data_IF_700447898826
#
_entry.id   IF_700447898826
#
_cell.length_a   1.000
_cell.length_b   1.000
_cell.length_c   1.000
_cell.angle_alpha   90.00
_cell.angle_beta   90.00
_cell.angle_gamma   90.00
#
_symmetry.space_group_name_H-M   'P 1'
#
loop_
_entity.id
_entity.type
_entity.pdbx_description
1 polymer ?
#
# COMPACT_ATOMS: atom_id res chain seq x y z
N UNK A 1 -34.40 3.89 33.16
CA UNK A 1 -33.16 3.10 32.25
C UNK A 1 -32.57 2.75 34.20
N UNK A 2 -31.97 1.45 33.61
CA UNK A 2 -31.11 0.65 34.51
C UNK A 2 -29.58 1.59 34.46
N UNK A 3 -28.77 1.49 35.57
CA UNK A 3 -27.59 1.71 35.62
C UNK A 3 -26.69 1.42 34.65
N UNK A 4 -26.91 -0.06 34.84
CA UNK A 4 -26.04 -0.89 33.88
C UNK A 4 -26.17 -0.77 32.86
N UNK A 5 -27.31 -0.45 32.09
CA UNK A 5 -27.60 -0.32 30.92
C UNK A 5 -26.69 1.50 30.57
N UNK A 6 -26.72 2.60 31.16
CA UNK A 6 -25.66 3.42 30.72
C UNK A 6 -24.53 2.90 30.87
N UNK A 7 -24.32 2.27 31.39
CA UNK A 7 -22.39 1.96 31.74
C UNK A 7 -21.99 1.44 29.87
N UNK A 8 -22.86 0.14 30.22
CA UNK A 8 -23.00 -0.36 28.13
C UNK A 8 -22.87 0.93 27.49
N UNK A 9 -23.83 1.57 27.07
CA UNK A 9 -24.07 2.31 26.18
C UNK A 9 -22.99 3.31 26.37
N UNK A 10 -22.02 3.64 27.79
CA UNK A 10 -20.54 4.69 27.95
C UNK A 10 -19.60 3.98 27.13
N UNK A 11 -19.60 2.67 27.63
CA UNK A 11 -18.34 1.44 27.09
C UNK A 11 -18.27 1.60 25.61
N UNK A 12 -20.11 1.20 25.00
CA UNK A 12 -19.67 1.09 23.27
C UNK A 12 -19.63 2.77 22.87
N UNK A 13 -19.92 3.83 23.27
CA UNK A 13 -19.32 5.00 23.00
C UNK A 13 -17.71 5.47 23.10
N UNK A 14 -17.36 5.10 24.28
CA UNK A 14 -15.90 5.10 24.90
C UNK A 14 -15.15 4.49 23.22
N UNK A 15 -15.60 3.38 23.37
CA UNK A 15 -14.83 1.97 22.15
C UNK A 15 -14.65 2.73 20.75
N UNK A 16 -16.50 3.22 20.58
CA UNK A 16 -16.08 3.94 18.91
C UNK A 16 -15.61 5.05 18.69
N UNK A 17 -15.37 5.79 20.13
CA UNK A 17 -14.68 7.11 20.44
C UNK A 17 -12.73 6.48 20.01
N UNK A 18 -12.61 5.70 20.62
CA UNK A 18 -11.18 5.25 20.76
C UNK A 18 -10.89 4.47 19.69
N UNK A 19 -11.47 4.08 18.73
CA UNK A 19 -11.18 3.30 17.32
C UNK A 19 -11.20 4.73 16.50
N UNK A 20 -12.37 5.41 16.84
CA UNK A 20 -11.85 6.76 15.56
C UNK A 20 -11.24 8.08 16.14
N UNK A 21 -10.52 7.89 16.97
CA UNK A 21 -9.12 8.65 17.51
C UNK A 21 -8.10 7.99 16.46
N UNK A 22 -8.12 6.34 16.91
CA UNK A 22 -7.02 5.48 16.69
C UNK A 22 -6.97 5.97 14.85
N UNK A 23 -7.72 6.28 13.79
CA UNK A 23 -8.44 5.78 12.87
C UNK A 23 -7.84 7.45 12.17
N UNK A 24 -8.13 8.36 12.87
CA UNK A 24 -8.48 9.73 12.20
C UNK A 24 -6.84 10.79 13.07
N UNK A 25 -6.51 10.58 14.15
CA UNK A 25 -6.25 11.64 14.94
C UNK A 25 -4.44 10.68 15.65
N UNK A 26 -4.42 9.61 16.19
CA UNK A 26 -2.75 9.06 16.78
C UNK A 26 -2.39 8.90 15.59
N UNK A 27 -0.54 9.46 16.02
CA UNK A 27 0.12 9.66 15.52
C UNK A 27 0.65 8.17 15.17
N UNK A 28 0.76 7.77 13.90
CA UNK A 28 1.15 6.85 13.19
C UNK A 28 2.25 5.94 13.58
N UNK A 29 3.31 6.54 14.03
CA UNK A 29 4.63 6.04 14.97
C UNK A 29 4.47 5.70 16.12
N UNK A 30 3.41 5.99 16.90
CA UNK A 30 2.95 5.30 18.31
C UNK A 30 2.28 4.07 18.20
N UNK A 31 2.22 3.65 17.00
CA UNK A 31 0.86 2.24 16.90
C UNK A 31 1.71 0.69 16.60
N UNK A 32 1.76 -0.02 16.75
CA UNK A 32 2.53 -1.37 16.40
C UNK A 32 2.01 -1.66 15.05
N UNK A 33 2.91 -2.82 14.59
CA UNK A 33 2.77 -3.03 12.94
C UNK A 33 1.50 -3.80 12.84
N UNK A 34 1.22 -4.98 14.17
CA UNK A 34 -0.18 -5.11 14.21
C UNK A 34 -1.36 -4.64 13.92
N UNK A 35 -1.32 -3.55 14.45
CA UNK A 35 -2.64 -2.73 14.52
C UNK A 35 -2.51 -1.37 13.09
N UNK A 36 -1.76 -1.77 12.90
CA UNK A 36 -0.98 -0.44 11.57
C UNK A 36 -2.09 -1.21 10.29
N UNK A 37 -1.82 -2.58 10.46
CA UNK A 37 -2.42 -3.48 9.41
C UNK A 37 -3.53 -3.63 9.51
N UNK A 38 -4.14 -3.62 10.81
CA UNK A 38 -5.73 -3.63 11.24
C UNK A 38 -6.12 -2.45 10.82
N UNK A 39 -6.00 -1.60 11.21
CA UNK A 39 -6.32 -0.30 10.83
C UNK A 39 -6.06 0.26 9.75
N UNK A 40 -5.27 -0.14 8.47
CA UNK A 40 -4.87 0.24 7.17
C UNK A 40 -5.83 -0.89 6.28
N UNK A 41 -6.74 -1.99 6.47
CA UNK A 41 -8.00 -3.14 6.56
C UNK A 41 -8.83 -2.40 6.76
N UNK A 42 -9.36 -1.90 8.04
CA UNK A 42 -10.25 -1.68 8.19
C UNK A 42 -10.95 0.17 7.02
N UNK A 43 -9.97 0.80 7.46
CA UNK A 43 -9.97 2.01 6.07
C UNK A 43 -9.85 1.77 4.77
N UNK A 44 -9.28 0.72 4.38
CA UNK A 44 -8.99 0.43 2.35
C UNK A 44 -10.72 -0.26 2.58
N UNK A 45 -11.27 -0.84 2.98
CA UNK A 45 -12.64 -1.31 3.18
C UNK A 45 -13.95 -0.19 3.25
N UNK A 46 -13.54 0.54 4.16
CA UNK A 46 -14.29 2.04 4.13
C UNK A 46 -14.12 2.90 2.74
N UNK A 47 -13.02 3.15 2.57
CA UNK A 47 -12.56 3.59 1.04
C UNK A 47 -13.82 3.05 -0.49
N UNK A 48 -13.54 1.48 0.20
CA UNK A 48 -14.15 0.92 -1.49
C UNK A 48 -15.69 1.06 -1.46
N UNK A 49 -16.00 0.87 0.37
CA UNK A 49 -17.66 0.87 0.55
C UNK A 49 -17.98 1.86 0.32
N UNK A 50 -17.60 3.25 0.45
CA UNK A 50 -18.04 4.81 0.42
C UNK A 50 -17.45 5.11 -1.40
N UNK A 51 -16.93 4.55 -2.04
CA UNK A 51 -16.73 4.89 -3.36
C UNK A 51 -17.43 5.27 -3.61
N UNK A 52 -18.82 4.59 -4.36
CA UNK A 52 -20.00 5.40 -5.14
C UNK A 52 -20.48 6.67 -4.80
N UNK A 53 -20.38 7.16 -3.24
CA UNK A 53 -21.11 8.17 -2.49
C UNK A 53 -20.13 9.17 -3.04
N UNK A 54 -18.77 9.17 -2.77
CA UNK A 54 -17.87 9.73 -3.48
C UNK A 54 -17.53 10.26 -5.09
N UNK A 55 -18.03 9.14 -5.92
CA UNK A 55 -17.89 9.35 -7.63
C UNK A 55 -18.80 10.40 -7.72
N UNK A 56 -19.87 10.30 -6.80
CA UNK A 56 -21.49 11.13 -7.98
C UNK A 56 -21.63 12.45 -7.40
N UNK A 57 -20.69 12.87 -6.30
CA UNK A 57 -20.52 14.00 -5.42
C UNK A 57 -19.52 14.63 -5.71
N UNK A 58 -19.18 15.66 -7.37
CA UNK A 58 -18.00 16.18 -7.83
C UNK A 58 -18.36 17.44 -7.26
N UNK A 59 -19.09 18.01 -6.23
CA UNK A 59 -18.87 19.38 -5.73
C UNK A 59 -19.57 20.08 -4.34
N UNK A 60 -19.41 19.02 -3.48
CA UNK A 60 -20.01 19.25 -1.81
C UNK A 60 -18.45 18.83 -1.57
N UNK A 61 -18.13 19.45 0.36
CA UNK A 61 -17.31 19.45 1.01
C UNK A 61 -16.66 17.55 1.15
N UNK A 62 -17.69 16.96 1.33
CA UNK A 62 -17.59 15.62 1.10
C UNK A 62 -15.98 14.72 0.29
N UNK A 63 -15.80 16.01 -0.46
CA UNK A 63 -14.40 15.21 -1.27
C UNK A 63 -13.28 15.66 -0.28
N UNK A 64 -13.38 16.31 0.71
CA UNK A 64 -12.22 16.41 1.80
C UNK A 64 -12.23 15.19 2.72
N UNK A 65 -13.13 14.80 3.36
CA UNK A 65 -13.44 13.06 3.66
C UNK A 65 -12.54 12.11 2.98
N UNK A 66 -13.17 12.05 1.72
CA UNK A 66 -12.52 10.96 0.76
C UNK A 66 -11.05 11.12 1.15
N UNK A 67 -10.55 12.54 0.44
CA UNK A 67 -9.22 12.59 0.83
C UNK A 67 -8.56 12.67 1.65
N UNK A 68 -8.93 12.98 2.67
CA UNK A 68 -8.43 12.45 4.35
C UNK A 68 -8.61 10.88 4.54
N UNK A 69 -9.26 10.33 4.12
CA UNK A 69 -9.32 8.62 4.34
C UNK A 69 -8.49 8.11 3.64
N UNK A 70 -8.43 8.25 2.50
CA UNK A 70 -7.42 8.23 1.16
C UNK A 70 -5.62 8.47 1.97
N UNK A 71 -5.36 9.56 2.54
CA UNK A 71 -4.08 10.13 2.80
C UNK A 71 -3.65 9.18 4.00
N UNK A 72 -4.75 9.14 5.02
CA UNK A 72 -4.29 8.12 6.12
C UNK A 72 -4.34 7.03 5.50
N UNK A 73 -4.58 6.18 4.85
CA UNK A 73 -4.34 4.94 4.39
C UNK A 73 -3.11 4.28 3.60
N UNK A 74 -2.84 6.04 3.04
CA UNK A 74 -1.78 5.53 2.39
C UNK A 74 -0.23 5.99 3.41
N UNK A 75 -0.67 6.73 4.37
CA UNK A 75 0.12 6.78 5.06
C UNK A 75 0.46 5.57 6.21
N UNK A 76 -0.42 5.05 6.69
CA UNK A 76 -0.30 3.69 6.98
C UNK A 76 0.53 3.01 6.43
N UNK A 77 -0.14 2.74 4.64
CA UNK A 77 0.35 1.77 4.06
C UNK A 77 2.40 2.11 3.46
N UNK A 78 2.16 3.32 3.53
CA UNK A 78 3.84 3.89 4.03
C UNK A 78 4.43 2.92 4.76
N UNK A 79 3.85 3.40 6.02
CA UNK A 79 4.83 2.55 7.36
C UNK A 79 5.19 0.96 7.35
N UNK A 80 3.94 0.77 7.05
CA UNK A 80 3.80 -0.97 7.02
C UNK A 80 4.74 -1.15 5.91
N UNK A 81 5.06 -0.90 4.78
CA UNK A 81 6.09 -1.20 4.08
C UNK A 81 7.90 -0.56 4.40
N UNK A 82 7.53 0.49 5.08
CA UNK A 82 8.90 0.74 5.70
C UNK A 82 9.56 -0.38 6.78
N UNK A 83 8.90 -1.48 6.86
CA UNK A 83 9.58 -2.44 7.21
C UNK A 83 10.20 -3.18 6.25
N UNK A 84 10.46 -3.05 4.77
CA UNK A 84 10.64 -3.73 3.84
C UNK A 84 11.83 -2.67 2.88
N UNK A 85 11.89 -1.81 4.02
CA UNK A 85 12.88 -0.62 3.71
C UNK A 85 14.43 -0.44 3.25
N UNK A 86 14.69 -2.04 3.73
CA UNK A 86 16.14 -1.88 3.57
C UNK A 86 16.78 -2.66 2.03
N UNK A 87 15.48 -3.00 1.28
CA UNK A 87 15.39 -3.37 -0.19
C UNK A 87 15.67 -2.35 -0.96
N UNK A 88 15.63 -1.01 -0.14
CA UNK A 88 15.99 -0.12 -1.62
C UNK A 88 16.95 1.08 -0.34
N UNK A 89 16.88 1.09 0.81
CA UNK A 89 18.17 1.72 1.17
C UNK A 89 19.44 1.67 0.78
N UNK A 90 19.59 0.48 0.48
CA UNK A 90 21.14 -0.17 -0.14
C UNK A 90 21.51 0.69 -1.40
N UNK A 91 19.92 0.96 -2.10
CA UNK A 91 20.11 1.20 -3.89
C UNK A 91 20.59 2.95 -3.57
N UNK A 92 19.96 3.80 -2.28
CA UNK A 92 19.82 4.91 -2.23
C UNK A 92 21.44 5.18 -1.69
N UNK A 93 22.18 4.44 -0.94
CA UNK A 93 23.30 4.61 -0.52
C UNK A 93 24.78 4.44 -1.49
N UNK A 94 24.28 3.57 -2.36
CA UNK A 94 25.21 3.08 -3.24
C UNK A 94 25.24 4.08 -4.82
N UNK A 95 23.98 4.50 -5.04
CA UNK A 95 24.21 5.33 -6.17
C UNK A 95 24.24 7.04 -5.57
N UNK A 96 24.18 7.35 -4.32
CA UNK A 96 23.62 9.06 -3.60
C UNK A 96 22.59 9.32 -3.82
N UNK A 97 22.21 9.48 -5.15
CA UNK A 97 20.86 9.87 -5.72
C UNK A 97 20.44 9.03 -7.21
N UNK A 98 19.61 8.21 -7.96
CA UNK A 98 19.30 7.59 -9.03
C UNK A 98 18.69 8.87 -10.02
N UNK A 99 19.79 8.94 -10.51
CA UNK A 99 19.31 10.65 -11.26
C UNK A 99 18.54 9.68 -12.64
N UNK A 100 17.06 9.93 -12.47
CA UNK A 100 15.60 9.72 -13.66
C UNK A 100 15.47 10.44 -14.22
N UNK A 101 16.13 10.60 -15.81
CA UNK A 101 16.34 11.44 -16.77
C UNK A 101 14.99 11.44 -17.16
N UNK A 102 14.24 12.72 -16.55
CA UNK A 102 12.73 13.36 -17.66
C UNK A 102 12.85 12.90 -19.13
N UNK A 103 11.56 12.46 -19.20
CA UNK A 103 11.08 12.64 -21.02
C UNK A 103 9.95 13.85 -20.64
N UNK A 104 10.57 14.95 -21.69
CA UNK A 104 10.06 16.10 -21.77
C UNK A 104 8.56 16.27 -22.57
N UNK A 105 7.95 15.58 -22.49
CA UNK A 105 6.36 15.43 -23.18
C UNK A 105 5.20 15.79 -22.39
N UNK A 106 5.22 15.82 -20.87
CA UNK A 106 4.29 15.76 -19.75
C UNK A 106 4.62 17.03 -18.99
N UNK A 107 4.00 18.30 -19.21
CA UNK A 107 3.58 18.99 -17.70
C UNK A 107 2.55 19.33 -17.43
N UNK A 108 2.94 18.64 -15.86
CA UNK A 108 1.94 19.00 -14.58
C UNK A 108 3.06 19.53 -13.47
N UNK A 109 2.87 21.02 -12.91
CA UNK A 109 3.81 21.40 -11.85
C UNK A 109 4.37 20.38 -10.70
N UNK A 110 5.12 19.87 -11.05
CA UNK A 110 5.91 18.95 -10.10
C UNK A 110 5.71 17.50 -10.30
N UNK A 111 6.36 16.96 -11.16
CA UNK A 111 5.68 15.09 -11.55
C UNK A 111 7.41 14.78 -11.72
N UNK A 112 8.19 14.43 -11.46
CA UNK A 112 9.24 12.71 -12.02
C UNK A 112 7.96 11.95 -12.75
N UNK A 113 8.81 11.31 -13.77
CA UNK A 113 8.64 9.84 -14.40
C UNK A 113 9.39 9.13 -14.64
N UNK A 114 9.13 7.62 -14.18
CA UNK A 114 10.59 7.20 -14.42
C UNK A 114 10.27 6.49 -15.64
N UNK A 115 11.51 6.87 -16.41
CA UNK A 115 11.33 6.27 -17.53
C UNK A 115 12.15 5.47 -17.43
N UNK A 116 11.88 4.06 -18.23
CA UNK A 116 12.80 3.05 -18.48
C UNK A 116 13.10 2.94 -19.96
N UNK A 117 14.45 3.66 -20.63
CA UNK A 117 15.03 3.02 -22.44
C UNK A 117 15.52 2.07 -22.61
N UNK A 118 16.19 1.26 -21.63
CA UNK A 118 16.42 -0.03 -21.69
C UNK A 118 17.02 -0.39 -20.42
N UNK A 119 15.45 -1.70 -19.99
CA UNK A 119 15.83 -2.45 -18.40
C UNK A 119 16.38 -3.12 -18.62
N UNK A 120 17.19 -4.16 -19.40
CA UNK A 120 18.44 -5.16 -19.68
C UNK A 120 19.45 -4.60 -18.90
N UNK A 121 19.53 -3.26 -18.98
CA UNK A 121 21.43 -2.60 -18.52
C UNK A 121 21.25 -2.01 -17.32
N UNK A 122 20.05 -1.98 -16.45
CA UNK A 122 19.03 -1.73 -15.09
C UNK A 122 19.50 -2.52 -14.48
N UNK A 123 20.76 -2.70 -13.34
CA UNK A 123 20.27 -3.94 -12.27
C UNK A 123 19.33 -4.25 -11.21
N UNK A 124 18.95 -5.34 -10.75
CA UNK A 124 17.83 -5.56 -10.02
C UNK A 124 17.13 -4.71 -9.31
N UNK A 125 18.31 -4.31 -8.12
CA UNK A 125 17.74 -3.94 -6.80
C UNK A 125 17.29 -2.75 -7.29
N UNK A 126 18.26 -1.52 -8.63
CA UNK A 126 17.72 -1.28 -9.12
C UNK A 126 16.45 -0.78 -9.08
N UNK A 127 16.08 -1.66 -10.18
CA UNK A 127 14.80 -1.79 -10.27
C UNK A 127 13.57 -2.44 -9.40
N UNK A 128 14.16 -3.07 -8.52
CA UNK A 128 13.30 -3.48 -7.32
C UNK A 128 12.91 -2.06 -6.50
N UNK A 129 13.97 -1.45 -6.48
CA UNK A 129 13.64 -0.19 -6.21
C UNK A 129 12.39 0.43 -6.53
N UNK A 130 12.29 0.83 -7.88
CA UNK A 130 11.66 1.74 -8.67
C UNK A 130 10.31 0.99 -8.50
N UNK A 131 9.72 -0.05 -8.24
CA UNK A 131 8.58 -0.67 -8.17
C UNK A 131 8.25 -0.09 -7.02
N UNK A 132 9.13 0.52 -5.92
CA UNK A 132 8.15 0.67 -4.33
C UNK A 132 7.48 2.23 -4.47
N UNK A 133 8.81 2.76 -5.61
CA UNK A 133 8.56 4.22 -5.93
C UNK A 133 7.11 4.25 -6.79
N UNK A 134 6.94 3.71 -7.80
CA UNK A 134 6.01 3.25 -8.69
C UNK A 134 4.50 2.65 -7.83
N UNK A 135 4.71 2.11 -7.18
CA UNK A 135 3.77 1.48 -5.96
C UNK A 135 2.87 2.59 -5.25
N UNK A 136 3.73 3.29 -4.60
CA UNK A 136 3.76 4.44 -3.04
C UNK A 136 3.35 5.61 -3.90
N UNK A 137 4.23 6.27 -4.90
CA UNK A 137 4.85 7.24 -4.86
C UNK A 137 6.02 7.55 -4.44
N UNK A 138 6.53 8.97 -4.15
CA UNK A 138 6.87 9.99 -2.93
C UNK A 138 7.69 11.05 -3.38
N UNK A 139 8.87 10.85 -2.74
CA UNK A 139 9.69 11.88 -3.07
C UNK A 139 11.19 10.96 -2.80
N UNK A 140 11.93 10.94 -4.54
CA UNK A 140 13.20 10.86 -4.18
C UNK A 140 14.06 12.00 -4.14
N UNK A 141 15.24 11.89 -3.33
CA UNK A 141 16.15 12.83 -3.38
C UNK A 141 16.49 13.73 -5.15
N UNK A 142 16.28 15.27 -4.98
CA UNK A 142 16.36 15.64 -6.19
C UNK A 142 15.32 15.18 -7.35
N UNK A 143 14.16 14.73 -7.27
CA UNK A 143 13.24 14.69 -8.21
C UNK A 143 11.98 15.63 -7.38
N UNK A 144 11.04 16.10 -8.59
CA UNK A 144 10.12 17.02 -8.23
C UNK A 144 8.33 15.78 -7.59
N UNK A 145 9.01 14.77 -6.50
CA UNK A 145 8.01 14.03 -6.37
C UNK A 145 7.89 12.75 -7.57
N UNK A 146 7.42 11.66 -6.88
CA UNK A 146 7.02 10.87 -8.01
C UNK A 146 5.54 10.02 -8.15
N UNK A 147 5.03 10.28 -8.91
CA UNK A 147 3.49 10.28 -9.20
C UNK A 147 3.24 8.03 -9.07
N UNK A 148 2.68 7.97 -8.84
CA UNK A 148 2.41 6.17 -8.49
C UNK A 148 2.05 5.69 -10.10
N UNK A 149 2.14 4.59 -10.48
CA UNK A 149 2.42 3.82 -12.07
C UNK A 149 2.20 2.96 -11.89
N UNK A 150 1.51 1.86 -11.12
CA UNK A 150 1.33 0.28 -11.27
C UNK A 150 1.47 -0.35 -12.07
N UNK A 151 1.15 0.52 -13.50
CA UNK A 151 1.35 -0.17 -14.73
C UNK A 151 2.58 -0.55 -15.26
N UNK A 152 3.64 0.46 -15.08
CA UNK A 152 4.42 0.53 -15.41
C UNK A 152 5.52 -0.46 -14.22
N UNK A 153 4.98 -0.64 -12.37
CA UNK A 153 5.43 -1.61 -12.32
C UNK A 153 5.18 -2.60 -12.15
N UNK A 154 4.32 -3.14 -12.79
CA UNK A 154 4.03 -4.61 -13.26
C UNK A 154 5.07 -5.26 -14.27
N UNK A 155 4.95 -4.47 -14.93
CA UNK A 155 5.67 -4.51 -16.11
C UNK A 155 7.38 -5.49 -15.77
N UNK A 156 7.85 -4.11 -15.14
CA UNK A 156 9.33 -4.12 -14.40
C UNK A 156 9.12 -5.48 -13.84
N UNK A 157 8.19 -5.67 -12.86
CA UNK A 157 7.69 -7.25 -12.30
C UNK A 157 7.99 -8.31 -12.85
N UNK A 158 7.32 -8.47 -13.52
CA UNK A 158 6.85 -9.19 -14.49
C UNK A 158 8.30 -9.69 -15.76
N UNK A 159 9.41 -8.54 -15.86
CA UNK A 159 10.59 -8.66 -16.49
C UNK A 159 11.38 -9.11 -15.46
N UNK A 160 11.54 -8.96 -14.22
CA UNK A 160 12.41 -9.47 -13.15
C UNK A 160 12.26 -11.00 -12.57
N UNK A 161 10.86 -11.12 -12.47
CA UNK A 161 10.16 -12.51 -12.72
C UNK A 161 10.51 -13.18 -13.74
N UNK A 162 10.51 -13.25 -14.94
CA UNK A 162 10.61 -13.91 -15.73
C UNK A 162 12.08 -14.14 -16.65
N UNK A 163 12.61 -12.89 -17.04
CA UNK A 163 13.79 -12.60 -17.27
C UNK A 163 15.11 -12.73 -16.40
N UNK A 164 14.97 -12.50 -15.01
CA UNK A 164 15.81 -12.50 -14.16
C UNK A 164 15.43 -13.35 -12.98
N UNK A 165 14.50 -14.48 -13.13
CA UNK A 165 14.23 -15.34 -11.88
C UNK A 165 13.91 -14.73 -10.38
N UNK A 166 13.62 -12.99 -10.26
CA UNK A 166 14.22 -12.52 -9.22
C UNK A 166 12.80 -12.90 -7.85
N UNK A 167 13.71 -13.42 -7.09
CA UNK A 167 12.72 -14.29 -5.51
C UNK A 167 11.87 -12.93 -5.00
N UNK A 168 12.58 -11.48 -5.09
CA UNK A 168 11.80 -10.51 -4.47
C UNK A 168 10.90 -9.94 -4.90
N UNK A 169 10.82 -9.85 -6.53
CA UNK A 169 10.41 -9.58 -7.69
C UNK A 169 9.04 -10.21 -7.25
N UNK A 170 8.54 -11.35 -7.44
CA UNK A 170 7.64 -12.20 -6.82
C UNK A 170 7.21 -12.26 -5.63
N UNK A 171 7.93 -11.89 -4.43
CA UNK A 171 7.36 -11.42 -3.04
C UNK A 171 7.19 -10.09 -3.18
N UNK A 172 7.36 -9.08 -3.79
CA UNK A 172 6.79 -7.50 -3.77
C UNK A 172 5.39 -8.08 -4.62
N UNK A 173 5.43 -8.41 -5.95
CA UNK A 173 4.02 -8.60 -6.45
C UNK A 173 3.17 -9.02 -5.83
N UNK A 174 4.03 -10.17 -4.45
CA UNK A 174 2.51 -10.77 -3.87
C UNK A 174 2.12 -9.76 -2.60
N UNK A 175 2.99 -8.99 -2.39
CA UNK A 175 2.87 -7.21 -1.53
C UNK A 175 1.59 -6.48 -2.16
N UNK A 176 1.71 -6.44 -3.41
CA UNK A 176 0.64 -5.50 -3.91
C UNK A 176 -0.32 -6.25 -4.02
N UNK A 177 -0.19 -7.82 -4.41
CA UNK A 177 -1.66 -8.00 -4.19
C UNK A 177 -2.70 -8.44 -3.02
N UNK A 178 -2.15 -8.27 -2.34
CA UNK A 178 -2.67 -8.33 -0.86
C UNK A 178 -2.68 -7.45 -0.20
N UNK A 179 -1.87 -5.88 -0.47
CA UNK A 179 -3.02 -4.91 -0.19
C UNK A 179 -3.97 -3.73 -1.45
N UNK A 180 -3.52 -4.82 -2.48
CA UNK A 180 -4.43 -3.84 -3.44
C UNK A 180 -3.58 -3.66 -4.70
N UNK A 181 -3.95 -3.18 -5.57
CA UNK A 181 -2.91 -3.30 -6.88
C UNK A 181 -2.71 -1.62 -6.93
N UNK A 182 -4.18 -1.25 -6.28
CA UNK A 182 -4.30 0.72 -5.73
C UNK A 182 -5.00 0.48 -3.73
N UNK A 183 -4.79 1.80 -3.49
CA UNK A 183 -5.14 1.91 -2.04
C UNK A 183 -6.95 1.34 -2.35
N UNK A 184 -7.49 2.05 -3.05
CA UNK A 184 -9.01 2.22 -3.62
C UNK A 184 -9.65 0.50 -4.26
N UNK A 185 -8.51 -0.08 -4.44
CA UNK A 185 -9.23 -1.54 -4.97
C UNK A 185 -9.06 -2.85 -3.72
N UNK A 186 -9.80 -3.36 -4.22
CA UNK A 186 -9.68 -4.99 -3.04
C UNK A 186 -8.56 -5.64 -3.48
N UNK A 187 -8.02 -6.01 -2.44
CA UNK A 187 -6.92 -7.04 -2.28
C UNK A 187 -7.41 -8.54 -3.39
N UNK A 188 -6.44 -9.13 -3.84
CA UNK A 188 -6.75 -10.52 -4.34
C UNK A 188 -5.98 -11.35 -3.28
N UNK A 189 -6.78 -12.51 -2.31
CA UNK A 189 -5.42 -12.97 -1.13
C UNK A 189 -5.21 -14.14 -1.63
N UNK A 190 -6.17 -14.71 -2.50
CA UNK A 190 -5.99 -15.75 -3.25
C UNK A 190 -4.23 -15.77 -4.25
N UNK A 191 -4.21 -14.76 -4.86
CA UNK A 191 -3.23 -14.42 -5.78
C UNK A 191 -1.73 -14.07 -5.37
N UNK A 192 -2.14 -13.26 -4.49
CA UNK A 192 -1.14 -12.95 -3.31
C UNK A 192 -0.88 -14.16 -2.34
N UNK A 193 -1.58 -15.07 -2.31
CA UNK A 193 -0.82 -16.31 -0.90
C UNK A 193 -0.03 -17.14 -2.37
N UNK A 194 -0.59 -17.07 -3.55
CA UNK A 194 0.10 -17.78 -4.27
C UNK A 194 1.65 -17.67 -4.79
N UNK A 195 1.93 -16.30 -4.83
CA UNK A 195 3.44 -15.51 -4.85
C UNK A 195 3.78 -15.75 -4.07
N UNK A 196 3.47 -15.35 -2.57
CA UNK A 196 3.78 -15.38 -1.43
C UNK A 196 4.16 -16.39 -1.08
N UNK A 197 4.07 -17.78 -1.34
CA UNK A 197 4.10 -18.96 -0.86
C UNK A 197 5.19 -19.26 -1.97
N UNK A 198 5.08 -18.75 -3.65
CA UNK A 198 6.47 -19.47 -4.19
C UNK A 198 7.89 -18.31 -4.21
N UNK A 199 7.68 -17.08 -3.49
CA UNK A 199 8.79 -16.41 -2.89
C UNK A 199 9.52 -17.36 -1.70
N UNK A 200 8.60 -17.80 -1.02
CA UNK A 200 8.90 -18.69 0.26
C UNK A 200 9.86 -19.76 -0.29
N UNK A 201 9.50 -20.70 -1.25
CA UNK A 201 10.00 -21.69 -1.80
C UNK A 201 11.55 -21.25 -2.63
N UNK A 202 11.49 -20.07 -2.56
CA UNK A 202 12.58 -19.29 -3.51
C UNK A 202 13.29 -18.79 -2.60
N UNK A 203 13.30 -18.66 -1.26
CA UNK A 203 14.03 -18.70 0.07
C UNK A 203 14.07 -16.70 0.50
N UNK A 204 12.76 -16.58 0.02
CA UNK A 204 12.67 -15.14 0.31
C UNK A 204 11.78 -15.04 2.28
N UNK A 205 12.63 -15.48 2.87
CA UNK A 205 11.93 -15.35 4.60
C UNK A 205 11.22 -15.14 4.60
N UNK A 206 11.04 -13.43 4.23
CA UNK A 206 10.10 -12.55 4.52
C UNK A 206 8.25 -13.11 4.20
N UNK A 207 8.53 -13.61 2.96
CA UNK A 207 7.16 -14.17 2.40
C UNK A 207 6.32 -14.45 3.93
N UNK A 208 7.25 -15.30 5.05
CA UNK A 208 6.35 -16.29 5.67
C UNK A 208 5.14 -15.29 7.12
N UNK A 209 6.00 -14.16 7.12
CA UNK A 209 5.21 -13.06 8.22
C UNK A 209 4.21 -12.47 7.28
N UNK A 210 4.50 -11.99 5.79
CA UNK A 210 2.97 -11.74 5.05
C UNK A 210 1.85 -12.71 5.07
N UNK A 211 2.35 -14.00 4.59
CA UNK A 211 1.10 -15.38 4.97
C UNK A 211 0.47 -15.12 6.20
N UNK A 212 1.18 -15.38 7.90
CA UNK A 212 0.63 -15.06 8.75
C UNK A 212 -0.34 -13.65 9.00
N UNK A 213 0.09 -12.71 8.20
CA UNK A 213 -0.80 -11.19 7.78
C UNK A 213 -2.20 -11.79 7.42
N UNK A 214 -1.92 -12.70 6.52
CA UNK A 214 -3.03 -12.95 5.86
C UNK A 214 -4.53 -13.64 6.62
N UNK A 215 -3.78 -14.68 7.08
CA UNK A 215 -4.30 -15.36 8.24
C UNK A 215 -5.34 -14.66 9.22
N UNK A 216 -4.31 -14.15 9.68
CA UNK A 216 -4.69 -13.35 10.58
C UNK A 216 -5.91 -12.58 10.56
N UNK A 217 -5.74 -11.68 9.10
CA UNK A 217 -6.78 -10.77 8.98
C UNK A 217 -7.85 -11.52 7.94
N UNK A 218 -7.82 -12.53 7.37
CA UNK A 218 -8.87 -12.80 6.23
C UNK A 218 -10.10 -12.62 6.80
N UNK A 219 -10.50 -12.59 8.04
CA UNK A 219 -12.16 -12.53 8.47
C UNK A 219 -12.20 -10.99 7.96
N UNK A 220 -11.39 -9.96 8.27
CA UNK A 220 -11.81 -8.23 8.33
C UNK A 220 -11.88 -8.43 6.63
N UNK A 221 -11.15 -8.86 5.53
CA UNK A 221 -11.62 -8.94 4.02
C UNK A 221 -12.78 -9.84 3.61
N UNK A 222 -13.17 -10.38 4.20
CA UNK A 222 -14.49 -11.80 3.74
C UNK A 222 -15.83 -10.84 4.33
N UNK A 223 -15.91 -10.05 5.19
CA UNK A 223 -17.11 -9.43 6.25
C UNK A 223 -17.80 -8.09 5.33
N UNK A 224 -17.10 -7.62 4.19
CA UNK A 224 -17.70 -6.65 3.30
C UNK A 224 -17.46 -7.28 2.23
N UNK A 225 -17.66 -8.88 1.71
CA UNK A 225 -17.50 -9.37 0.32
C UNK A 225 -18.97 -9.42 -0.27
N UNK A 226 -19.81 -9.11 0.41
CA UNK A 226 -21.29 -9.19 -0.08
C UNK A 226 -21.23 -7.88 -1.30
N UNK A 227 -21.35 -8.89 -2.17
CA UNK A 227 -21.57 -8.15 -3.60
C UNK A 227 -22.66 -6.57 -3.87
N UNK A 228 -21.83 -5.95 -4.53
CA UNK A 228 -23.26 -5.17 -5.03
C UNK A 228 -24.39 -5.86 -5.85
N UNK A 229 -25.24 -5.63 -5.78
CA UNK A 229 -26.44 -6.32 -6.05
C UNK A 229 -26.65 -5.61 -7.38
#
# INVERSE_FOLDING_TARGET
MDKLFLLIIAALLLFFLHEYYLLYFKNIESISDSKLEELFIKLKIALIKDLPKYMVRKHQDDGNDYRRVYARARDILYKILDRYRYIYLNVENKYGSIEIKHNPNFHINGAGRIVINNIDEIEQDVLLCFCFYLYLGGYMRHTDGLVPDTKNMFQILDYLIDKRNSAEAVFFKGLVFKYGVEIDTMPDLEFATKLLNLAGQKGVGLASFELEGINKFSYLYSTNAEKPA
#
